data_IF_331870051188
#
_entry.id   IF_331870051188
#
_cell.length_a   1.000
_cell.length_b   1.000
_cell.length_c   1.000
_cell.angle_alpha   90.00
_cell.angle_beta   90.00
_cell.angle_gamma   90.00
#
_symmetry.space_group_name_H-M   'P 1'
#
loop_
_entity.id
_entity.type
_entity.pdbx_description
1 polymer ?
#
# COMPACT_ATOMS: atom_id res chain seq x y z
N UNK A 1 -26.32 -0.23 15.93
CA UNK A 1 -24.64 0.27 15.05
C UNK A 1 -24.72 1.33 14.19
N UNK A 2 -23.49 1.91 14.20
CA UNK A 2 -23.31 3.31 14.00
C UNK A 2 -21.97 2.85 13.29
N UNK A 3 -22.44 3.07 11.87
CA UNK A 3 -20.67 3.31 10.72
C UNK A 3 -20.52 4.88 11.34
N UNK A 4 -18.59 3.98 10.93
CA UNK A 4 -18.35 5.15 11.54
C UNK A 4 -18.27 6.90 10.57
N UNK A 5 -18.57 7.37 10.00
CA UNK A 5 -19.25 8.50 9.11
C UNK A 5 -20.24 8.51 7.83
N UNK A 6 -20.31 9.61 7.46
CA UNK A 6 -20.77 9.80 6.22
C UNK A 6 -20.28 9.49 5.19
N UNK A 7 -20.10 7.90 4.04
CA UNK A 7 -19.77 7.91 3.03
C UNK A 7 -20.11 9.36 1.97
N UNK A 8 -19.05 10.19 1.43
CA UNK A 8 -19.34 10.69 0.49
C UNK A 8 -19.68 9.59 -1.30
N UNK A 9 -18.87 8.39 -0.83
CA UNK A 9 -19.08 7.74 -2.30
C UNK A 9 -18.24 6.41 -1.80
N UNK A 10 -19.41 5.23 -1.62
CA UNK A 10 -18.61 3.49 -1.61
C UNK A 10 -18.16 3.00 -2.66
N UNK A 11 -16.68 2.85 -2.61
CA UNK A 11 -15.51 2.75 -3.32
C UNK A 11 -15.37 0.87 -3.84
N UNK A 12 -15.89 0.35 -2.63
CA UNK A 12 -15.77 -1.17 -2.75
C UNK A 12 -16.47 -1.55 -1.84
N UNK A 13 -17.31 -2.46 -2.38
CA UNK A 13 -17.58 -3.56 -0.97
C UNK A 13 -16.27 -5.40 -1.05
N UNK A 14 -15.75 -5.69 -0.29
CA UNK A 14 -15.23 -7.08 -0.90
C UNK A 14 -15.42 -8.21 0.51
N UNK A 15 -15.55 -9.51 0.16
CA UNK A 15 -15.87 -10.38 1.37
C UNK A 15 -15.28 -11.36 1.31
N UNK A 16 -14.21 -11.02 2.37
CA UNK A 16 -13.43 -12.38 3.25
C UNK A 16 -12.98 -12.33 4.58
N UNK A 17 -12.11 -13.26 4.96
CA UNK A 17 -12.11 -13.42 6.57
C UNK A 17 -11.88 -12.37 7.51
N UNK A 18 -12.16 -12.15 8.71
CA UNK A 18 -11.70 -11.05 9.16
C UNK A 18 -10.31 -11.51 10.37
N UNK A 19 -10.78 -12.57 10.68
CA UNK A 19 -9.45 -13.70 11.77
C UNK A 19 -9.83 -14.61 12.12
N UNK A 20 -9.03 -15.50 11.31
CA UNK A 20 -8.84 -17.05 10.95
C UNK A 20 -10.47 -17.63 10.29
N UNK A 21 -11.64 -17.56 11.25
CA UNK A 21 -12.90 -18.17 11.38
C UNK A 21 -14.06 -17.16 10.75
N UNK A 22 -13.78 -15.77 11.49
CA UNK A 22 -15.08 -15.01 10.72
C UNK A 22 -15.30 -14.46 9.54
N UNK A 23 -15.93 -14.55 9.01
CA UNK A 23 -16.37 -14.22 7.53
C UNK A 23 -16.92 -12.28 7.49
N UNK A 24 -16.18 -11.68 7.05
CA UNK A 24 -16.59 -10.09 7.14
C UNK A 24 -16.74 -9.26 5.86
N UNK A 25 -17.50 -8.24 6.27
CA UNK A 25 -17.59 -7.60 4.68
C UNK A 25 -16.58 -6.08 5.26
N UNK A 26 -15.97 -5.92 4.11
CA UNK A 26 -15.07 -4.44 4.25
C UNK A 26 -15.43 -3.74 3.20
N UNK A 27 -15.75 -2.64 3.79
CA UNK A 27 -16.50 -1.38 2.94
C UNK A 27 -15.38 -0.23 2.71
N UNK A 28 -15.07 0.14 1.49
CA UNK A 28 -14.32 1.20 1.16
C UNK A 28 -15.10 2.11 1.01
N UNK A 29 -15.06 3.59 0.94
CA UNK A 29 -15.99 4.58 0.97
C UNK A 29 -14.98 6.06 0.63
N UNK A 30 -15.38 6.76 0.29
CA UNK A 30 -14.53 8.25 0.08
C UNK A 30 -15.50 8.91 1.85
N UNK A 31 -14.74 10.03 1.86
CA UNK A 31 -14.96 10.97 2.56
C UNK A 31 -14.68 12.50 2.26
N UNK A 32 -14.72 12.92 0.76
CA UNK A 32 -14.46 13.64 0.48
C UNK A 32 -13.00 14.37 0.79
N UNK A 33 -11.96 15.12 0.05
CA UNK A 33 -11.01 15.87 -0.01
C UNK A 33 -9.68 14.54 -0.01
N UNK A 34 -9.72 13.75 -0.56
CA UNK A 34 -8.64 12.53 -1.26
C UNK A 34 -8.72 11.88 0.24
N UNK A 35 -9.79 11.89 1.01
CA UNK A 35 -9.70 11.15 2.33
C UNK A 35 -10.64 9.84 2.02
N UNK A 36 -9.79 8.36 2.64
CA UNK A 36 -11.40 7.44 2.14
C UNK A 36 -10.92 6.69 4.02
N UNK A 37 -11.58 5.59 3.80
CA UNK A 37 -11.98 4.86 5.38
C UNK A 37 -12.50 3.42 4.83
N UNK A 38 -12.28 2.56 5.81
CA UNK A 38 -13.03 1.37 5.60
C UNK A 38 -13.76 0.93 6.82
N UNK A 39 -14.89 0.44 6.59
CA UNK A 39 -15.79 -0.19 7.75
C UNK A 39 -15.59 -1.57 7.98
N UNK A 40 -15.57 -2.54 8.63
CA UNK A 40 -15.97 -3.77 8.95
C UNK A 40 -16.79 -4.24 9.50
N UNK A 41 -17.52 -4.77 8.92
CA UNK A 41 -18.76 -5.56 9.33
C UNK A 41 -18.77 -7.54 9.15
N UNK A 42 -19.08 -7.51 10.23
CA UNK A 42 -19.45 -8.90 10.81
C UNK A 42 -20.21 -9.59 11.34
N UNK A 43 -20.69 -10.74 11.24
CA UNK A 43 -22.13 -11.16 11.78
C UNK A 43 -21.32 -12.87 12.84
N UNK A 44 -21.75 -12.60 14.11
CA UNK A 44 -21.83 -13.30 14.91
C UNK A 44 -22.58 -13.82 15.94
N UNK A 45 -23.32 -15.22 16.25
CA UNK A 45 -24.59 -15.48 16.73
C UNK A 45 -25.95 -14.85 16.42
N UNK A 46 -25.63 -14.17 15.32
CA UNK A 46 -26.77 -13.52 14.65
C UNK A 46 -27.61 -12.55 14.93
N UNK A 47 -25.97 -11.35 15.54
CA UNK A 47 -25.68 -9.96 15.10
C UNK A 47 -24.73 -9.14 14.79
N UNK A 48 -25.05 -7.94 14.08
CA UNK A 48 -23.74 -7.87 13.34
C UNK A 48 -22.96 -7.33 14.62
N UNK A 49 -21.94 -7.07 13.92
CA UNK A 49 -20.82 -6.27 15.02
C UNK A 49 -19.65 -5.45 13.94
N UNK A 50 -19.21 -4.65 14.07
CA UNK A 50 -18.14 -3.65 14.27
C UNK A 50 -16.95 -3.75 14.54
N UNK A 51 -16.05 -4.08 14.09
CA UNK A 51 -14.68 -3.66 15.34
C UNK A 51 -14.51 -2.82 15.33
N UNK A 52 -14.01 -2.49 16.83
CA UNK A 52 -13.70 -1.60 17.60
C UNK A 52 -13.11 -0.07 16.51
N UNK A 53 -14.29 0.59 16.52
CA UNK A 53 -14.08 1.76 15.61
C UNK A 53 -13.39 3.07 16.53
N UNK A 54 -12.22 2.38 17.43
CA UNK A 54 -11.55 3.47 18.13
C UNK A 54 -9.97 2.73 18.19
N UNK A 55 -9.06 4.07 17.93
CA UNK A 55 -7.70 3.94 17.68
C UNK A 55 -7.94 4.31 18.59
N UNK A 56 -6.68 4.10 19.85
CA UNK A 56 -6.42 5.25 20.42
C UNK A 56 -5.04 5.76 20.34
N UNK A 57 -4.87 7.04 20.01
CA UNK A 57 -3.96 7.96 19.42
C UNK A 57 -3.26 7.63 20.54
N UNK A 58 -1.59 7.85 20.08
CA UNK A 58 -0.15 8.38 20.87
C UNK A 58 -1.03 9.37 22.02
N UNK A 59 -1.64 10.17 22.15
CA UNK A 59 -2.27 11.26 23.18
C UNK A 59 -2.88 10.61 24.03
N UNK A 60 -3.66 9.14 23.62
CA UNK A 60 -4.55 8.94 24.47
C UNK A 60 -5.96 9.03 24.03
N UNK A 61 -5.92 9.89 23.19
CA UNK A 61 -7.11 10.56 22.88
C UNK A 61 -7.89 8.97 21.76
N UNK A 62 -9.40 8.78 21.52
CA UNK A 62 -10.07 8.12 20.94
C UNK A 62 -10.15 8.63 19.27
N UNK A 63 -9.14 8.23 18.45
CA UNK A 63 -9.56 8.19 16.88
C UNK A 63 -10.78 7.32 16.30
N UNK A 64 -11.42 7.78 15.37
CA UNK A 64 -12.22 6.92 14.48
C UNK A 64 -10.83 6.01 13.31
N UNK A 65 -11.06 5.03 13.62
CA UNK A 65 -10.82 3.90 11.94
C UNK A 65 -9.94 4.52 11.20
N UNK A 66 -8.95 3.18 10.85
CA UNK A 66 -7.90 3.72 9.83
C UNK A 66 -8.58 4.33 8.63
N UNK A 67 -8.18 5.89 8.78
CA UNK A 67 -8.55 6.90 7.66
C UNK A 67 -7.14 6.85 6.68
N UNK A 68 -7.44 6.67 5.77
CA UNK A 68 -6.30 6.75 4.23
C UNK A 68 -6.63 7.88 3.80
N UNK A 69 -5.28 8.16 3.59
CA UNK A 69 -5.49 9.65 2.67
C UNK A 69 -4.77 9.00 1.56
N UNK A 70 -5.60 9.10 -0.01
CA UNK A 70 -4.83 9.06 -1.33
C UNK A 70 -4.35 10.03 -1.52
N UNK A 71 -3.41 9.97 -2.37
CA UNK A 71 -2.73 11.03 -3.59
C UNK A 71 -3.60 10.55 -4.99
N UNK A 72 -3.42 11.81 -5.64
CA UNK A 72 -4.37 11.66 -7.14
C UNK A 72 -4.14 9.93 -7.69
N UNK A 73 -2.75 9.35 -7.34
CA UNK A 73 -2.22 8.58 -7.94
C UNK A 73 -1.92 7.15 -7.60
N UNK A 74 -3.19 7.10 -6.93
CA UNK A 74 -3.57 6.25 -5.91
C UNK A 74 -5.44 5.88 -5.39
N UNK A 75 -5.79 6.19 -5.97
CA UNK A 75 -7.33 6.18 -5.95
C UNK A 75 -7.95 4.75 -6.18
N UNK A 76 -7.21 3.57 -6.35
CA UNK A 76 -7.66 2.18 -6.88
C UNK A 76 -7.12 1.32 -5.41
N UNK A 77 -6.35 1.68 -4.58
CA UNK A 77 -6.62 0.60 -3.40
C UNK A 77 -7.40 0.20 -3.00
N UNK A 78 -7.43 -0.90 -2.51
CA UNK A 78 -8.94 -0.99 -2.24
C UNK A 78 -8.94 -2.16 -0.77
N UNK A 79 -9.63 -2.78 -0.11
CA UNK A 79 -9.34 -3.64 1.05
C UNK A 79 -9.16 -4.78 0.53
N UNK A 80 -8.43 -5.85 0.24
CA UNK A 80 -8.03 -7.04 -0.59
C UNK A 80 -7.23 -7.91 0.66
N UNK A 81 -7.19 -9.36 0.37
CA UNK A 81 -6.33 -10.43 0.52
C UNK A 81 -5.03 -10.46 -0.02
N UNK A 82 -4.16 -9.45 -0.15
CA UNK A 82 -2.74 -9.33 -0.52
C UNK A 82 -1.94 -9.82 -0.74
N UNK A 83 -1.92 -11.27 0.41
CA UNK A 83 -0.98 -12.73 0.39
C UNK A 83 -1.77 -13.86 0.09
N UNK A 84 -2.85 -14.29 -0.17
CA UNK A 84 -3.81 -15.25 -0.33
C UNK A 84 -3.73 -16.06 0.87
N UNK A 85 -4.22 -15.46 1.63
CA UNK A 85 -4.42 -16.22 2.83
C UNK A 85 -5.98 -16.42 3.26
N UNK A 86 -6.87 -15.81 2.91
CA UNK A 86 -8.09 -15.61 2.97
C UNK A 86 -8.67 -14.22 3.56
N UNK A 87 -7.76 -13.87 4.35
CA UNK A 87 -8.17 -12.76 5.28
C UNK A 87 -7.82 -11.58 4.22
N UNK A 88 -8.66 -10.51 4.84
CA UNK A 88 -8.85 -9.32 3.86
C UNK A 88 -7.99 -7.84 4.88
N UNK A 89 -6.57 -7.92 3.98
CA UNK A 89 -6.18 -6.70 4.54
C UNK A 89 -6.77 -5.17 4.17
N UNK A 90 -6.36 -4.08 4.95
CA UNK A 90 -7.12 -2.75 4.57
C UNK A 90 -6.09 -1.69 4.72
N UNK A 91 -5.90 -1.39 3.46
CA UNK A 91 -5.04 -0.55 3.36
C UNK A 91 -4.52 0.83 4.18
N UNK A 92 -3.80 1.80 4.22
CA UNK A 92 -2.96 2.81 5.28
C UNK A 92 -2.37 3.10 4.26
N UNK A 93 -2.07 4.80 3.74
CA UNK A 93 -1.08 5.26 2.81
C UNK A 93 0.06 6.20 3.94
N UNK A 94 1.20 6.03 3.97
CA UNK A 94 2.44 6.63 4.97
C UNK A 94 2.83 7.41 3.61
N UNK A 95 3.63 8.58 3.91
CA UNK A 95 4.73 8.99 2.48
C UNK A 95 5.93 8.06 3.18
N UNK A 96 6.67 7.53 1.95
CA UNK A 96 7.92 7.18 2.19
C UNK A 96 9.48 8.01 2.73
N UNK A 97 9.92 8.01 3.47
CA UNK A 97 10.90 8.56 4.47
C UNK A 97 11.82 9.57 3.59
N UNK A 98 11.40 11.02 3.43
CA UNK A 98 11.83 12.21 2.97
C UNK A 98 10.89 13.26 2.23
N UNK A 99 9.65 12.12 1.86
CA UNK A 99 8.30 13.18 1.39
C UNK A 99 7.62 13.54 2.33
N UNK A 100 7.54 13.39 3.82
CA UNK A 100 6.95 13.51 4.54
C UNK A 100 6.56 14.92 4.72
N UNK A 101 7.28 16.12 4.06
CA UNK A 101 6.72 17.40 4.00
C UNK A 101 6.63 17.85 2.44
N UNK A 102 6.23 17.12 1.41
CA UNK A 102 6.02 17.83 0.52
C UNK A 102 4.62 17.99 0.01
N UNK A 103 3.98 18.21 -0.80
CA UNK A 103 2.54 18.66 -0.74
C UNK A 103 2.15 17.23 -1.64
N UNK A 104 0.95 16.39 -1.36
CA UNK A 104 0.13 15.28 -1.59
C UNK A 104 0.49 14.70 -2.71
N UNK A 105 0.23 15.65 -3.71
CA UNK A 105 0.82 14.96 -5.05
C UNK A 105 2.03 14.83 -5.67
N UNK A 106 3.09 15.34 -5.01
CA UNK A 106 4.54 14.95 -4.75
C UNK A 106 5.16 13.85 -3.83
N UNK A 107 4.04 13.16 -3.10
CA UNK A 107 4.68 12.15 -2.15
C UNK A 107 4.42 10.99 -3.06
N UNK A 108 5.80 9.85 -2.67
CA UNK A 108 5.58 8.94 -3.03
C UNK A 108 5.53 7.95 -1.27
N UNK A 109 3.98 7.34 -1.55
CA UNK A 109 3.94 6.63 -0.42
C UNK A 109 4.09 5.01 -0.18
N UNK A 110 4.49 4.55 0.90
CA UNK A 110 4.07 3.17 1.44
C UNK A 110 2.69 2.80 1.50
N UNK A 111 2.66 1.54 1.29
CA UNK A 111 1.08 1.11 1.94
C UNK A 111 1.40 0.24 2.97
N UNK A 112 0.89 0.43 4.36
CA UNK A 112 0.25 -0.08 5.40
C UNK A 112 -1.10 -1.21 5.30
N UNK A 113 -0.72 -2.19 5.69
CA UNK A 113 -1.94 -3.50 5.22
C UNK A 113 -2.42 -3.27 6.90
N UNK A 114 -3.23 -3.19 7.03
CA UNK A 114 -3.75 -4.00 8.30
C UNK A 114 -4.79 -5.07 8.56
N UNK A 115 -4.53 -5.86 9.34
CA UNK A 115 -5.73 -7.29 9.77
C UNK A 115 -6.73 -6.63 10.48
N UNK A 116 -7.33 -7.22 11.05
CA UNK A 116 -7.91 -6.94 12.56
C UNK A 116 -8.09 -8.08 12.81
N UNK A 117 -7.25 -7.89 14.56
CA UNK A 117 -7.42 -9.24 14.90
C UNK A 117 -7.38 -9.02 16.38
N UNK A 118 -8.05 -10.14 17.13
CA UNK A 118 -8.75 -9.47 18.65
C UNK A 118 -9.59 -8.36 18.75
N UNK A 119 -10.32 -7.81 17.69
CA UNK A 119 -11.37 -6.88 17.72
C UNK A 119 -10.29 -5.50 17.46
N UNK A 120 -9.28 -5.78 17.15
CA UNK A 120 -8.10 -4.13 17.12
C UNK A 120 -7.21 -4.29 15.90
N UNK A 121 -6.80 -3.50 14.98
CA UNK A 121 -6.25 -3.46 14.28
C UNK A 121 -4.97 -3.59 14.23
N UNK A 122 -4.26 -4.37 13.75
CA UNK A 122 -2.85 -4.80 13.51
C UNK A 122 -2.23 -4.69 12.16
N UNK A 123 -1.05 -3.63 12.26
CA UNK A 123 0.06 -4.12 10.92
C UNK A 123 0.43 -5.22 10.46
N UNK A 124 -0.19 -6.10 9.11
CA UNK A 124 0.55 -7.00 8.69
C UNK A 124 1.74 -6.78 8.02
N UNK A 125 1.09 -5.85 6.99
CA UNK A 125 2.76 -5.50 6.13
C UNK A 125 2.91 -4.27 5.77
N UNK A 126 4.34 -3.89 5.18
CA UNK A 126 4.77 -2.57 4.67
C UNK A 126 5.17 -2.77 3.17
N UNK A 127 4.92 -1.79 2.50
CA UNK A 127 4.96 -2.33 1.32
C UNK A 127 5.06 -0.71 0.20
N UNK A 128 5.17 -1.00 -0.84
CA UNK A 128 5.23 -0.05 -2.40
C UNK A 128 4.16 -0.70 -2.67
N UNK A 129 3.10 -0.05 -3.26
CA UNK A 129 1.99 -0.20 -4.06
C UNK A 129 2.15 0.59 -5.56
N UNK A 130 2.22 -0.31 -7.15
CA UNK A 130 1.73 -0.12 -7.98
C UNK A 130 0.77 0.12 -8.69
N UNK A 131 -0.21 1.40 -8.62
CA UNK A 131 -1.47 1.18 -9.44
C UNK A 131 -1.56 1.28 -11.15
N UNK A 132 -0.76 1.96 -11.41
CA UNK A 132 -0.04 2.10 -12.92
C UNK A 132 0.13 0.51 -13.61
N UNK A 133 1.08 -0.78 -12.86
CA UNK A 133 1.63 -1.75 -13.49
C UNK A 133 1.05 -2.85 -12.50
N UNK A 134 -0.13 -2.20 -11.35
CA UNK A 134 -0.79 -3.52 -10.69
C UNK A 134 -0.18 -4.73 -10.14
N UNK A 135 0.98 -4.18 -9.26
CA UNK A 135 2.53 -4.70 -7.97
C UNK A 135 2.32 -4.48 -6.81
N UNK A 136 2.84 -5.54 -6.08
CA UNK A 136 3.22 -4.48 -4.49
C UNK A 136 3.94 -5.18 -4.28
N UNK A 137 4.89 -4.57 -4.09
CA UNK A 137 6.32 -4.99 -2.92
C UNK A 137 6.37 -4.98 -1.74
N UNK A 138 6.17 -6.07 -1.02
CA UNK A 138 6.49 -6.15 0.48
C UNK A 138 7.55 -6.28 0.91
N UNK A 139 8.06 -4.85 1.72
CA UNK A 139 9.58 -4.39 2.45
C UNK A 139 9.18 -5.97 3.47
N UNK A 140 10.73 -5.94 3.04
CA UNK A 140 11.47 -6.91 4.93
C UNK A 140 11.23 -5.14 5.75
N UNK A 141 10.87 -6.51 7.13
CA UNK A 141 10.73 -5.48 8.24
C UNK A 141 11.88 -4.45 8.49
N UNK A 142 12.89 -4.48 7.30
CA UNK A 142 14.49 -3.75 8.13
C UNK A 142 14.50 -2.64 7.57
N UNK A 143 13.54 -2.27 6.57
CA UNK A 143 13.41 -1.51 5.29
C UNK A 143 12.17 -0.37 5.77
N UNK A 144 12.06 -0.72 6.76
CA UNK A 144 10.41 0.57 7.02
C UNK A 144 11.34 1.70 7.92
N UNK A 145 10.66 2.50 7.48
CA UNK A 145 11.34 3.85 7.50
C UNK A 145 12.76 4.15 7.50
N UNK A 146 13.89 3.31 6.77
CA UNK A 146 14.96 3.59 6.14
C UNK A 146 15.06 3.58 4.23
N UNK A 147 14.06 3.04 4.26
CA UNK A 147 13.81 2.94 2.58
C UNK A 147 13.23 3.89 2.13
N UNK A 148 13.48 4.46 1.10
CA UNK A 148 12.74 5.40 0.18
C UNK A 148 12.50 4.93 -1.33
N UNK A 149 12.11 5.72 -2.27
CA UNK A 149 12.07 5.52 -3.71
C UNK A 149 12.53 6.82 -4.44
N UNK A 150 13.16 6.73 -5.83
CA UNK A 150 12.76 7.14 -6.71
C UNK A 150 12.36 7.38 -7.76
N UNK A 151 11.37 7.80 -8.61
CA UNK A 151 10.79 7.81 -9.50
C UNK A 151 11.62 7.89 -11.15
N UNK A 152 12.31 7.03 -11.54
CA UNK A 152 12.56 7.34 -12.78
C UNK A 152 11.61 7.10 -14.65
N UNK A 153 10.87 8.09 -14.85
CA UNK A 153 9.90 8.57 -15.58
C UNK A 153 10.61 8.31 -16.82
N UNK A 154 11.80 8.28 -17.22
CA UNK A 154 12.21 7.94 -18.40
C UNK A 154 12.08 6.75 -19.09
N UNK A 155 12.88 5.64 -18.01
CA UNK A 155 13.01 4.04 -17.99
C UNK A 155 11.87 3.40 -17.51
N UNK A 156 10.86 4.11 -17.08
CA UNK A 156 9.30 3.72 -16.78
C UNK A 156 10.12 2.62 -14.97
N UNK A 157 10.97 3.12 -14.13
CA UNK A 157 11.58 2.77 -13.45
C UNK A 157 11.19 3.03 -11.77
N UNK A 158 10.98 2.21 -10.71
CA UNK A 158 11.21 2.66 -9.27
C UNK A 158 12.66 2.43 -9.04
N UNK A 159 12.96 3.58 -7.94
CA UNK A 159 14.68 3.05 -7.09
C UNK A 159 14.22 3.28 -6.08
N UNK A 160 14.23 1.99 -5.28
CA UNK A 160 14.36 1.91 -4.00
C UNK A 160 15.90 2.04 -3.47
N UNK A 161 16.08 3.03 -2.18
CA UNK A 161 17.46 3.80 -1.51
C UNK A 161 17.28 3.48 0.01
N UNK A 162 18.53 3.37 0.30
CA UNK A 162 18.53 3.62 1.66
C UNK A 162 18.25 4.90 1.68
N UNK A 163 17.50 5.60 2.64
CA UNK A 163 17.11 6.64 2.95
C UNK A 163 18.12 7.46 3.54
N UNK A 164 18.73 8.31 3.80
CA UNK A 164 19.58 9.44 4.47
C UNK A 164 19.29 11.03 4.16
N UNK A 165 18.79 11.43 5.47
CA UNK A 165 18.55 12.70 5.38
C UNK A 165 19.95 13.69 4.79
N UNK A 166 20.68 13.44 4.72
CA UNK A 166 21.87 13.91 4.62
C UNK A 166 22.48 13.81 3.03
N UNK A 167 21.83 12.93 2.62
CA UNK A 167 22.02 12.63 1.02
C UNK A 167 20.84 12.68 0.08
N UNK A 168 19.63 12.94 1.03
CA UNK A 168 18.19 12.61 0.64
C UNK A 168 17.93 11.79 -0.59
N UNK A 169 17.59 12.47 -2.05
CA UNK A 169 17.33 11.13 -2.50
C UNK A 169 18.27 10.80 -4.17
N UNK A 170 19.52 11.11 -3.22
CA UNK A 170 20.71 10.08 -4.02
C UNK A 170 20.62 9.12 -4.30
N UNK A 171 20.57 8.83 -5.83
CA UNK A 171 20.88 7.16 -6.31
C UNK A 171 22.06 7.37 -6.75
N UNK A 172 23.06 6.67 -5.58
CA UNK A 172 24.31 6.28 -6.31
C UNK A 172 24.42 4.24 -5.84
N UNK A 173 25.67 3.88 -6.05
CA UNK A 173 25.99 2.19 -5.51
C UNK A 173 25.79 2.33 -3.83
N UNK A 174 26.06 3.00 -3.09
CA UNK A 174 25.86 3.46 -1.99
C UNK A 174 24.69 3.20 -0.92
N UNK A 175 23.51 4.25 -2.18
CA UNK A 175 22.40 3.84 -1.57
C UNK A 175 21.00 3.19 -1.83
N UNK A 176 21.38 3.04 -3.68
CA UNK A 176 20.67 2.13 -4.16
C UNK A 176 20.27 0.65 -3.59
N UNK A 177 19.24 0.48 -3.22
CA UNK A 177 18.68 -1.14 -2.63
C UNK A 177 18.65 -1.86 -4.60
N UNK A 178 17.30 -1.60 -4.80
CA UNK A 178 16.89 -2.67 -5.80
C UNK A 178 15.97 -1.61 -6.96
N UNK A 179 16.34 -2.10 -8.12
CA UNK A 179 15.46 -1.32 -9.35
C UNK A 179 14.18 -2.28 -9.11
N UNK A 180 13.05 -1.44 -9.60
CA UNK A 180 12.42 -2.09 -10.61
C UNK A 180 11.83 -1.50 -11.84
N UNK A 181 11.93 -2.10 -12.71
CA UNK A 181 11.94 -1.68 -14.11
C UNK A 181 10.62 -2.45 -14.62
N UNK A 182 9.41 -1.89 -15.57
CA UNK A 182 8.21 -2.15 -16.12
C UNK A 182 8.38 -1.98 -17.72
N UNK A 183 8.86 -2.83 -18.61
CA UNK A 183 8.41 -2.80 -20.07
C UNK A 183 7.48 -3.14 -20.28
N UNK A 184 6.97 -2.65 -21.24
CA UNK A 184 5.94 -3.36 -22.78
C UNK A 184 6.37 -4.79 -23.27
N UNK A 185 5.61 -5.74 -23.47
CA UNK A 185 5.94 -7.06 -23.90
C UNK A 185 6.83 -6.71 -25.28
N UNK A 186 6.13 -5.54 -26.11
CA UNK A 186 6.31 -5.87 -27.84
C UNK A 186 7.82 -4.48 -27.58
N UNK A 187 7.81 -3.72 -26.76
CA UNK A 187 9.28 -2.96 -26.30
C UNK A 187 10.60 -3.82 -26.54
N UNK A 188 11.26 -4.44 -27.77
CA UNK A 188 12.17 -5.26 -27.99
C UNK A 188 13.67 -4.67 -27.69
N UNK A 189 13.68 -3.06 -27.45
CA UNK A 189 14.78 -2.05 -27.49
C UNK A 189 15.11 -2.23 -25.78
N UNK A 190 13.58 -1.81 -25.28
CA UNK A 190 13.81 -2.16 -23.65
C UNK A 190 14.20 -3.33 -23.36
N UNK A 191 13.77 -4.30 -24.00
CA UNK A 191 14.07 -5.75 -23.63
C UNK A 191 15.71 -6.04 -23.59
N UNK A 192 16.27 -5.78 -24.21
CA UNK A 192 17.53 -5.85 -25.09
C UNK A 192 18.49 -5.33 -23.85
N UNK A 193 17.86 -3.81 -23.37
CA UNK A 193 18.84 -2.88 -22.28
C UNK A 193 18.96 -3.15 -20.83
N UNK A 194 17.78 -4.58 -20.88
CA UNK A 194 17.32 -5.08 -19.41
C UNK A 194 18.17 -6.03 -19.05
N UNK A 195 19.62 -6.58 -19.79
CA UNK A 195 20.36 -8.09 -19.88
C UNK A 195 20.54 -8.21 -18.37
N UNK A 196 20.75 -7.06 -17.42
CA UNK A 196 21.04 -6.86 -15.93
C UNK A 196 19.49 -7.87 -15.15
N UNK A 197 18.91 -7.20 -15.89
CA UNK A 197 17.46 -7.51 -14.87
C UNK A 197 16.92 -8.85 -14.67
N UNK A 198 16.27 -9.21 -13.48
CA UNK A 198 15.48 -10.70 -13.61
C UNK A 198 14.12 -10.28 -13.54
N UNK A 199 13.57 -11.15 -14.38
CA UNK A 199 11.63 -11.09 -14.44
C UNK A 199 11.62 -11.33 -12.76
N UNK A 200 10.57 -10.64 -12.62
CA UNK A 200 10.06 -10.94 -11.44
C UNK A 200 8.29 -11.81 -11.74
N UNK A 201 7.88 -10.48 -12.48
CA UNK A 201 6.23 -10.77 -13.07
C UNK A 201 6.24 -10.23 -14.20
N UNK A 202 5.08 -10.76 -14.88
CA UNK A 202 4.18 -10.09 -15.67
C UNK A 202 2.57 -9.93 -16.02
N UNK A 203 1.95 -9.38 -16.64
CA UNK A 203 0.87 -9.36 -17.09
C UNK A 203 0.62 -9.09 -18.60
N UNK A 204 -0.77 -9.35 -18.91
CA UNK A 204 -0.76 -9.22 -20.43
C UNK A 204 0.03 -8.35 -21.43
N UNK A 205 0.11 -6.94 -20.91
CA UNK A 205 0.82 -6.06 -21.93
C UNK A 205 2.33 -5.81 -21.21
N UNK A 206 2.69 -6.40 -19.99
CA UNK A 206 4.34 -5.74 -19.59
C UNK A 206 5.06 -6.87 -19.01
N UNK A 207 5.82 -6.88 -18.95
CA UNK A 207 7.09 -7.38 -17.98
C UNK A 207 7.49 -6.50 -16.93
N UNK A 208 7.43 -7.06 -15.92
CA UNK A 208 8.04 -6.76 -14.81
C UNK A 208 9.51 -6.82 -13.95
N UNK A 209 10.36 -6.18 -14.35
CA UNK A 209 11.82 -6.77 -13.88
C UNK A 209 12.54 -5.99 -12.75
N UNK A 210 13.46 -6.44 -12.23
CA UNK A 210 14.16 -6.32 -11.15
C UNK A 210 15.57 -6.25 -11.08
N UNK A 211 16.27 -5.60 -10.47
CA UNK A 211 18.00 -5.70 -10.42
C UNK A 211 18.27 -4.98 -9.23
N UNK A 212 18.67 -6.36 -8.51
CA UNK A 212 19.21 -5.88 -6.81
C UNK A 212 20.47 -5.85 -7.22
N UNK A 213 20.96 -4.70 -6.32
CA UNK A 213 22.52 -4.85 -5.12
C UNK A 213 22.51 -5.41 -4.04
N UNK A 214 23.60 -5.95 -4.23
CA UNK A 214 23.64 -7.05 -2.66
C UNK A 214 25.26 -6.45 -2.59
#
# INVERSE_FOLDING_TARGET
MQLSGIAAEYVSVSKGMLDGDVTALFLDYGRGAGQYSTDVLYCRNGAVYAPLNTVTNADGSQGNIISRFTNDYMTDIRSIDIDGDGAVEIPSMTPLPGYETLMRPEQLCAVEWYTVENNRYSRKYYSYYSSKYNFVLLFPSRWQGVVSAVLNTQDNEIVFISYDPEKKFTVDKTTELMRIRTIAKDDTEALVNSKDYRMIGESDESIILSLIHI
#
